data_IF_023708779433
#
_entry.id   IF_023708779433
#
_cell.length_a   1.000
_cell.length_b   1.000
_cell.length_c   1.000
_cell.angle_alpha   90.00
_cell.angle_beta   90.00
_cell.angle_gamma   90.00
#
_symmetry.space_group_name_H-M   'P 1'
#
loop_
_entity.id
_entity.type
_entity.pdbx_description
1 polymer ?
#
# COMPACT_ATOMS: atom_id res chain seq x y z
N UNK A 1 -15.61 29.82 4.06
CA UNK A 1 -16.33 29.01 2.70
C UNK A 1 -15.65 27.66 2.36
N UNK A 2 -16.38 26.60 2.87
CA UNK A 2 -16.10 25.53 3.29
C UNK A 2 -15.39 25.28 1.37
N UNK A 3 -14.15 24.62 1.43
CA UNK A 3 -14.48 24.06 -0.11
C UNK A 3 -15.18 23.32 -0.43
N UNK A 4 -15.78 23.43 -1.79
CA UNK A 4 -16.49 22.39 -2.05
C UNK A 4 -16.06 20.64 -2.06
N UNK A 5 -16.47 19.73 -1.97
CA UNK A 5 -15.55 18.58 -2.08
C UNK A 5 -15.84 18.25 -3.49
N UNK A 6 -14.30 18.09 -4.07
CA UNK A 6 -14.45 17.59 -5.19
C UNK A 6 -15.11 16.23 -6.04
N UNK A 7 -15.89 16.80 -6.66
CA UNK A 7 -17.40 16.08 -7.71
C UNK A 7 -16.43 14.82 -8.11
N UNK A 8 -15.10 14.75 -8.71
CA UNK A 8 -14.48 14.50 -9.39
C UNK A 8 -13.04 14.05 -9.28
N UNK A 9 -12.09 12.41 -8.99
CA UNK A 9 -10.60 12.61 -9.00
C UNK A 9 -10.16 12.78 -9.90
N UNK A 10 -8.99 13.17 -9.34
CA UNK A 10 -7.67 12.66 -10.30
C UNK A 10 -7.64 11.87 -10.70
N UNK A 11 -6.85 11.83 -11.78
CA UNK A 11 -6.81 10.62 -12.52
C UNK A 11 -5.29 10.40 -13.61
N UNK A 12 -4.32 9.70 -13.59
CA UNK A 12 -4.20 8.43 -12.54
C UNK A 12 -3.65 9.32 -11.28
N UNK A 13 -4.41 8.29 -10.40
CA UNK A 13 -4.52 9.16 -9.34
C UNK A 13 -4.34 8.03 -7.67
N UNK A 14 -3.77 6.85 -8.06
CA UNK A 14 -3.88 5.69 -7.00
C UNK A 14 -2.46 5.64 -6.61
N UNK A 15 -2.00 6.07 -5.71
CA UNK A 15 -0.51 6.26 -5.19
C UNK A 15 0.39 6.51 -6.09
N UNK A 16 -0.07 6.62 -7.43
CA UNK A 16 1.36 7.23 -8.46
C UNK A 16 0.26 8.23 -9.42
N UNK A 17 0.64 9.72 -9.60
CA UNK A 17 -0.05 10.69 -10.41
C UNK A 17 0.78 10.68 -11.86
N UNK A 18 0.52 11.44 -12.73
CA UNK A 18 0.59 11.60 -13.70
C UNK A 18 2.05 12.25 -13.76
N UNK A 19 1.97 13.69 -13.03
CA UNK A 19 3.25 14.52 -13.29
C UNK A 19 4.29 13.18 -12.51
N UNK A 20 3.96 12.16 -11.61
CA UNK A 20 5.17 11.24 -10.77
C UNK A 20 5.86 10.64 -11.97
N UNK A 21 4.92 10.20 -12.47
CA UNK A 21 5.28 8.88 -14.23
C UNK A 21 5.83 9.19 -14.42
N UNK A 22 5.52 10.45 -15.12
CA UNK A 22 6.08 11.79 -16.04
C UNK A 22 7.71 11.74 -15.75
N UNK A 23 8.26 12.60 -14.11
CA UNK A 23 9.44 12.44 -13.56
C UNK A 23 10.12 10.86 -13.42
N UNK A 24 9.67 9.62 -13.39
CA UNK A 24 10.24 8.90 -13.62
C UNK A 24 10.89 8.36 -15.03
N UNK A 25 9.31 8.43 -15.91
CA UNK A 25 10.21 8.14 -17.20
C UNK A 25 11.16 8.67 -17.73
N UNK A 26 11.37 10.19 -17.35
CA UNK A 26 12.30 10.94 -17.92
C UNK A 26 13.66 10.78 -17.21
N UNK A 27 13.45 10.69 -15.64
CA UNK A 27 15.20 9.93 -14.96
C UNK A 27 15.41 8.62 -16.13
N UNK A 28 14.37 7.55 -15.72
CA UNK A 28 15.04 6.32 -16.69
C UNK A 28 15.66 6.41 -18.16
N UNK A 29 14.50 7.57 -18.89
CA UNK A 29 15.62 7.41 -20.30
C UNK A 29 16.77 8.32 -20.77
N UNK A 30 16.96 9.25 -19.30
CA UNK A 30 18.59 9.89 -19.26
C UNK A 30 19.29 9.09 -18.55
N UNK A 31 18.96 7.92 -18.37
CA UNK A 31 19.89 6.94 -17.26
C UNK A 31 20.37 7.14 -16.19
N UNK A 32 19.40 8.25 -15.32
CA UNK A 32 19.90 8.76 -14.17
C UNK A 32 19.16 7.75 -13.27
N UNK A 33 20.53 7.43 -11.67
CA UNK A 33 20.39 6.69 -11.35
C UNK A 33 19.67 7.67 -9.56
N UNK A 34 19.20 6.91 -8.86
CA UNK A 34 18.05 5.30 -8.94
C UNK A 34 17.43 4.31 -9.62
N UNK A 35 16.88 5.84 -10.49
CA UNK A 35 15.83 5.16 -11.26
C UNK A 35 16.11 4.33 -11.95
N UNK A 36 17.12 4.03 -12.80
CA UNK A 36 17.76 3.39 -14.36
C UNK A 36 17.39 2.18 -13.69
N UNK A 37 18.39 2.00 -12.60
CA UNK A 37 18.74 0.49 -11.80
C UNK A 37 17.34 -0.48 -11.30
N UNK A 38 16.48 0.62 -10.67
CA UNK A 38 15.06 0.04 -10.69
C UNK A 38 14.40 -0.09 -11.32
N UNK A 39 14.14 0.54 -12.92
CA UNK A 39 13.87 0.25 -14.24
C UNK A 39 13.91 -0.79 -14.41
N UNK A 40 15.21 -1.55 -14.33
CA UNK A 40 15.91 -2.22 -15.16
C UNK A 40 16.07 -3.20 -13.96
N UNK A 41 15.64 -3.27 -12.84
CA UNK A 41 15.14 -4.78 -12.03
C UNK A 41 13.75 -5.04 -12.37
N UNK A 42 13.08 -4.28 -12.25
CA UNK A 42 11.56 -4.18 -12.58
C UNK A 42 11.45 -5.14 -14.29
N UNK A 43 12.37 -3.88 -15.08
CA UNK A 43 12.18 -4.96 -16.41
C UNK A 43 12.73 -6.40 -16.56
N UNK A 44 13.35 -7.01 -16.24
CA UNK A 44 13.92 -8.61 -15.44
C UNK A 44 13.32 -9.23 -14.56
N UNK A 45 12.23 -8.49 -13.98
CA UNK A 45 11.23 -9.20 -12.88
C UNK A 45 10.32 -10.40 -14.05
N UNK A 46 9.90 -11.45 -13.00
CA UNK A 46 8.77 -12.15 -14.05
C UNK A 46 7.62 -11.48 -13.96
N UNK A 47 7.10 -10.35 -13.45
CA UNK A 47 6.17 -9.29 -13.85
C UNK A 47 6.38 -8.67 -14.69
N UNK A 48 7.26 -8.83 -15.76
CA UNK A 48 7.37 -8.03 -16.30
C UNK A 48 7.57 -8.57 -17.65
N UNK A 49 7.67 -9.89 -17.71
CA UNK A 49 7.50 -10.67 -18.96
C UNK A 49 6.24 -10.76 -19.65
N UNK A 50 6.16 -10.49 -21.11
CA UNK A 50 5.11 -10.29 -21.90
C UNK A 50 4.59 -11.97 -22.08
N UNK A 51 5.20 -12.96 -21.75
CA UNK A 51 4.82 -14.15 -21.98
C UNK A 51 3.79 -14.63 -20.73
N UNK A 52 3.84 -14.26 -19.94
CA UNK A 52 3.32 -14.16 -18.69
C UNK A 52 1.95 -14.72 -18.72
N UNK A 53 1.15 -15.94 -18.47
CA UNK A 53 -0.14 -16.11 -18.22
C UNK A 53 -1.29 -16.15 -17.31
N UNK A 54 -2.58 -15.61 -17.67
CA UNK A 54 -2.57 -15.48 -15.81
C UNK A 54 -3.57 -16.64 -16.12
N UNK A 55 -3.66 -16.91 -14.56
CA UNK A 55 -4.36 -18.03 -13.96
C UNK A 55 -5.47 -17.37 -12.64
N UNK A 56 -6.54 -17.58 -13.74
CA UNK A 56 -7.71 -16.32 -12.73
C UNK A 56 -8.41 -18.13 -12.13
N UNK A 57 -9.50 -17.55 -11.21
CA UNK A 57 -9.97 -18.94 -10.71
C UNK A 57 -11.07 -18.14 -10.26
N UNK A 58 -12.63 -18.81 -9.99
CA UNK A 58 -13.49 -17.87 -9.46
C UNK A 58 -13.70 -18.13 -7.72
N UNK A 59 -13.17 -18.58 -7.01
CA UNK A 59 -13.24 -18.88 -5.84
C UNK A 59 -12.13 -18.77 -5.51
N UNK A 60 -11.27 -18.05 -4.84
CA UNK A 60 -9.84 -17.75 -3.89
C UNK A 60 -9.95 -17.90 -2.58
N UNK A 61 -9.73 -18.89 -2.20
CA UNK A 61 -9.19 -19.51 -0.65
C UNK A 61 -8.11 -19.06 -0.45
N UNK A 62 -8.31 -18.59 0.69
CA UNK A 62 -7.09 -18.18 1.77
C UNK A 62 -7.23 -18.53 2.55
N UNK A 63 -6.71 -19.56 3.64
CA UNK A 63 -6.46 -19.62 5.08
C UNK A 63 -5.46 -18.83 5.96
N UNK A 64 -5.38 -18.88 7.37
CA UNK A 64 -4.19 -18.51 7.95
C UNK A 64 -2.85 -18.84 6.99
N UNK A 65 -1.97 -17.63 6.78
CA UNK A 65 -0.87 -17.80 6.00
C UNK A 65 -0.90 -18.47 4.83
N UNK A 66 -2.09 -18.03 3.97
CA UNK A 66 -2.16 -18.86 2.77
C UNK A 66 -2.56 -20.03 3.47
N UNK A 67 -2.82 -20.65 4.02
CA UNK A 67 -2.98 -22.24 4.35
C UNK A 67 -4.28 -22.76 4.33
N UNK A 68 -4.97 -22.90 3.50
CA UNK A 68 -4.78 -23.02 1.84
C UNK A 68 -4.63 -21.95 1.57
N UNK A 69 -3.91 -22.36 -0.04
CA UNK A 69 -3.74 -21.29 -0.95
C UNK A 69 -4.62 -22.08 -2.37
N UNK A 70 -5.89 -21.62 -2.60
CA UNK A 70 -6.57 -21.75 -3.89
C UNK A 70 -6.76 -20.71 -4.63
N UNK A 71 -5.60 -20.21 -5.35
CA UNK A 71 -5.70 -19.36 -6.53
C UNK A 71 -5.04 -17.77 -5.16
N UNK A 72 -4.62 -18.10 -3.98
CA UNK A 72 -4.45 -16.96 -3.44
C UNK A 72 -2.83 -16.22 -4.21
N UNK A 73 -1.60 -16.88 -4.04
CA UNK A 73 -0.60 -16.44 -4.56
C UNK A 73 -0.94 -16.23 -6.07
N UNK A 74 -1.69 -17.19 -6.95
CA UNK A 74 -1.55 -16.73 -8.11
C UNK A 74 -2.76 -15.52 -8.42
N UNK A 75 -3.87 -14.80 -7.39
CA UNK A 75 -4.46 -13.63 -7.57
C UNK A 75 -3.10 -12.00 -7.26
N UNK A 76 -2.40 -12.79 -6.13
CA UNK A 76 -1.60 -11.34 -5.67
C UNK A 76 -0.24 -11.46 -6.73
N UNK A 77 -0.08 -12.44 -7.22
CA UNK A 77 0.99 -12.00 -8.36
C UNK A 77 0.64 -11.80 -9.64
N UNK A 78 -0.27 -12.48 -10.23
CA UNK A 78 -1.07 -11.59 -11.24
C UNK A 78 -1.37 -10.18 -11.25
N UNK A 79 -2.32 -9.38 -10.17
CA UNK A 79 -2.18 -8.13 -9.70
C UNK A 79 -1.29 -7.19 -9.75
N UNK A 80 0.19 -7.79 -9.50
CA UNK A 80 1.13 -7.40 -9.24
C UNK A 80 1.87 -7.26 -10.58
N UNK A 81 2.18 -8.08 -11.66
CA UNK A 81 2.29 -8.18 -12.80
C UNK A 81 1.32 -7.56 -13.71
N UNK A 82 -0.07 -6.85 -13.40
CA UNK A 82 -0.90 -6.25 -14.16
C UNK A 82 -0.36 -4.61 -13.66
N UNK A 83 -0.08 -4.52 -12.78
CA UNK A 83 0.54 -2.90 -12.38
C UNK A 83 1.77 -2.42 -12.76
N UNK A 84 3.30 -4.17 -12.60
CA UNK A 84 4.12 -3.89 -13.29
C UNK A 84 4.47 -3.36 -14.80
N UNK A 85 3.32 -4.12 -15.50
CA UNK A 85 2.98 -3.99 -17.09
C UNK A 85 2.70 -2.91 -17.46
N UNK A 86 1.74 -2.03 -16.40
CA UNK A 86 1.33 -0.57 -16.74
C UNK A 86 2.33 0.01 -16.58
N UNK A 87 3.33 -0.25 -15.64
CA UNK A 87 4.90 0.98 -15.67
C UNK A 87 5.40 0.70 -16.53
N UNK A 88 5.62 -0.35 -16.78
CA UNK A 88 6.45 -0.99 -18.15
C UNK A 88 6.00 0.53 -19.03
N UNK A 89 4.69 -0.04 -19.94
CA UNK A 89 3.84 0.41 -20.99
C UNK A 89 4.26 1.94 -20.72
N UNK A 90 4.23 2.44 -19.32
CA UNK A 90 4.06 4.31 -19.05
C UNK A 90 5.44 4.47 -19.53
N UNK A 91 6.86 3.97 -19.12
CA UNK A 91 8.47 4.08 -19.45
C UNK A 91 8.32 4.10 -20.94
N UNK A 92 8.24 3.21 -21.48
CA UNK A 92 8.49 2.19 -22.72
C UNK A 92 7.72 3.00 -23.93
N UNK A 93 6.44 3.17 -23.38
CA UNK A 93 5.77 3.21 -24.38
C UNK A 93 5.27 2.11 -25.42
N UNK A 94 5.70 0.79 -24.94
CA UNK A 94 5.23 -0.47 -25.82
C UNK A 94 3.90 -0.74 -25.83
N UNK A 95 3.51 -0.68 -26.89
CA UNK A 95 2.10 -1.32 -26.58
C UNK A 95 1.44 -2.73 -25.70
N UNK A 96 2.53 -3.55 -26.08
CA UNK A 96 2.39 -4.70 -25.81
C UNK A 96 2.56 -5.02 -23.68
N UNK A 97 3.09 -4.48 -23.68
CA UNK A 97 2.76 -3.92 -22.30
C UNK A 97 1.63 -3.82 -21.55
N UNK A 98 1.06 -2.45 -22.32
CA UNK A 98 -0.67 -2.18 -21.99
C UNK A 98 -1.59 -3.39 -21.93
N UNK A 99 -1.36 -3.93 -23.18
CA UNK A 99 -2.15 -5.00 -23.68
C UNK A 99 -2.26 -6.33 -22.92
N UNK A 100 -0.70 -6.82 -22.62
CA UNK A 100 -1.06 -7.34 -21.30
C UNK A 100 -1.25 -7.22 -19.81
N UNK A 101 -1.10 -6.04 -19.75
CA UNK A 101 -2.10 -5.38 -18.30
C UNK A 101 -3.30 -5.58 -18.46
N UNK A 102 -4.06 -5.51 -19.36
CA UNK A 102 -5.36 -5.66 -19.81
C UNK A 102 -5.85 -6.89 -19.96
N UNK A 103 -5.03 -7.96 -20.64
CA UNK A 103 -5.31 -9.26 -20.50
C UNK A 103 -5.22 -10.03 -18.68
N UNK A 104 -4.28 -9.46 -18.35
CA UNK A 104 -4.13 -9.87 -17.10
C UNK A 104 -6.15 -9.49 -16.02
N UNK A 105 -5.84 -8.24 -15.83
CA UNK A 105 -7.92 -7.73 -15.30
C UNK A 105 -8.65 -8.04 -16.09
N UNK A 106 -8.46 -8.60 -17.50
CA UNK A 106 -9.78 -8.79 -17.74
C UNK A 106 -10.00 -10.57 -17.86
N UNK A 107 -9.06 -11.33 -17.58
CA UNK A 107 -9.28 -12.74 -17.55
C UNK A 107 -9.75 -12.87 -16.03
N UNK A 108 -8.98 -11.90 -15.25
CA UNK A 108 -9.52 -12.03 -13.88
C UNK A 108 -10.90 -11.90 -13.55
N UNK A 109 -11.55 -10.53 -14.29
CA UNK A 109 -12.84 -9.64 -14.11
C UNK A 109 -13.65 -10.87 -14.57
N UNK A 110 -13.03 -11.64 -15.93
CA UNK A 110 -14.81 -12.73 -16.40
C UNK A 110 -14.70 -13.80 -15.77
N UNK A 111 -13.51 -14.48 -14.55
CA UNK A 111 -13.79 -15.52 -13.51
C UNK A 111 -14.34 -15.58 -12.46
N UNK A 112 -13.91 -14.54 -11.50
CA UNK A 112 -13.57 -14.07 -10.19
C UNK A 112 -15.13 -13.96 -9.71
N UNK A 113 -14.95 -14.67 -8.23
CA UNK A 113 -16.89 -14.00 -7.79
C UNK A 113 -16.87 -14.12 -6.25
N UNK A 114 -15.87 -14.79 -5.92
CA UNK A 114 -15.55 -14.24 -3.89
C UNK A 114 -14.35 -14.82 -4.03
N UNK A 115 -13.52 -14.41 -2.50
CA UNK A 115 -12.83 -14.70 -1.93
C UNK A 115 -13.08 -15.33 -0.16
N UNK A 116 -12.77 -16.39 0.23
CA UNK A 116 -13.34 -17.24 0.67
C UNK A 116 -12.34 -17.93 1.62
N UNK A 117 -12.65 -17.92 3.08
CA UNK A 117 -11.82 -18.50 4.33
C UNK A 117 -11.08 -17.47 4.69
N UNK A 118 -10.82 -17.27 6.05
CA UNK A 118 -10.50 -16.29 7.04
C UNK A 118 -9.59 -15.08 6.75
N UNK A 119 -8.62 -15.82 5.75
CA UNK A 119 -8.04 -14.50 5.44
C UNK A 119 -8.51 -13.38 3.57
N UNK A 120 -9.78 -13.95 3.85
CA UNK A 120 -10.28 -13.48 2.28
C UNK A 120 -10.08 -11.63 2.55
N UNK A 121 -10.47 -11.07 3.90
CA UNK A 121 -10.75 -9.79 3.68
C UNK A 121 -9.01 -8.68 3.45
N UNK A 122 -8.02 -9.67 3.59
CA UNK A 122 -6.95 -9.42 3.84
C UNK A 122 -6.47 -9.64 2.22
N UNK A 123 -6.28 -11.05 2.15
CA UNK A 123 -5.81 -11.58 0.39
C UNK A 123 -6.86 -10.00 -1.19
N UNK A 124 -7.93 -10.22 0.19
CA UNK A 124 -8.70 -8.93 -1.43
C UNK A 124 -7.87 -7.29 -1.42
N UNK A 125 -7.61 -6.66 0.04
CA UNK A 125 -6.72 -5.68 0.24
C UNK A 125 -6.00 -5.59 -0.39
N UNK A 126 -5.09 -7.09 -0.41
CA UNK A 126 -3.64 -7.45 -1.15
C UNK A 126 -3.80 -7.09 -3.08
N UNK A 127 -4.66 -8.08 -3.23
CA UNK A 127 -4.99 -7.57 -4.51
C UNK A 127 -5.48 -6.84 -4.85
N UNK A 128 -6.44 -6.32 -4.32
CA UNK A 128 -7.50 -4.82 -5.08
C UNK A 128 -6.82 -3.92 -4.85
N UNK A 129 -5.56 -3.62 -4.05
CA UNK A 129 -4.93 -2.37 -3.89
C UNK A 129 -3.98 -2.22 -5.34
N UNK A 130 -3.67 -3.46 -5.70
CA UNK A 130 -2.31 -3.45 -7.01
C UNK A 130 -3.47 -3.57 -8.40
N UNK A 131 -4.58 -4.44 -7.94
CA UNK A 131 -5.64 -4.01 -9.47
C UNK A 131 -5.77 -2.42 -9.40
N UNK A 132 -6.36 -1.62 -8.20
CA UNK A 132 -6.55 -0.90 -8.70
C UNK A 132 -5.37 0.47 -9.05
N UNK A 133 -4.50 0.31 -8.77
CA UNK A 133 -3.39 0.78 -9.43
C UNK A 133 -2.92 0.73 -10.67
N UNK A 134 -2.67 -0.18 -10.98
CA UNK A 134 -2.96 -1.27 -12.64
C UNK A 134 -4.02 -0.32 -13.58
N UNK A 135 -5.04 -0.84 -12.52
CA UNK A 135 -6.45 -0.09 -13.95
C UNK A 135 -6.18 1.28 -14.10
N UNK A 136 -5.88 2.31 -12.95
CA UNK A 136 -6.06 3.89 -12.74
C UNK A 136 -4.62 3.77 -14.27
N UNK A 137 -3.81 3.36 -14.18
CA UNK A 137 -2.80 3.94 -15.05
C UNK A 137 -2.89 3.54 -16.60
N UNK A 138 -3.85 2.18 -16.69
CA UNK A 138 -3.91 1.95 -18.02
C UNK A 138 -5.49 2.77 -18.77
N UNK A 139 -5.94 2.90 -18.10
CA UNK A 139 -7.34 3.59 -18.36
C UNK A 139 -7.36 4.77 -18.56
N UNK A 140 -6.39 5.32 -17.83
CA UNK A 140 -6.04 6.77 -17.89
C UNK A 140 -5.31 7.32 -18.87
N UNK A 141 -3.72 6.34 -19.17
CA UNK A 141 -2.98 6.54 -19.80
C UNK A 141 -2.99 5.85 -21.14
N UNK A 142 -4.14 4.77 -21.48
CA UNK A 142 -3.15 4.02 -22.83
C UNK A 142 -4.76 4.68 -23.30
N UNK A 143 -4.49 4.80 -24.94
CA UNK A 143 -5.51 5.35 -25.82
C UNK A 143 -6.12 3.89 -26.87
N UNK A 144 -5.33 2.94 -26.71
CA UNK A 144 -5.13 1.90 -27.93
C UNK A 144 -6.88 1.12 -27.48
N UNK A 145 -7.43 1.40 -26.29
CA UNK A 145 -8.49 0.47 -26.58
C UNK A 145 -8.90 -0.48 -25.41
N UNK A 146 -9.79 -0.16 -24.26
CA UNK A 146 -9.76 -1.55 -23.33
C UNK A 146 -11.35 -1.67 -22.91
N UNK A 147 -12.11 -2.89 -24.33
CA UNK A 147 -12.98 -3.31 -24.56
C UNK A 147 -13.94 -3.57 -23.26
N UNK A 148 -13.13 -4.78 -22.60
CA UNK A 148 -13.57 -4.85 -21.05
C UNK A 148 -13.21 -3.97 -19.81
N UNK A 149 -13.12 -2.95 -19.91
CA UNK A 149 -12.87 -2.13 -18.96
C UNK A 149 -14.32 -1.95 -17.89
N UNK A 150 -15.22 -2.05 -18.28
CA UNK A 150 -16.82 -1.94 -17.18
C UNK A 150 -16.77 -3.38 -16.61
N UNK A 151 -16.19 -4.39 -17.28
CA UNK A 151 -16.28 -5.43 -16.59
C UNK A 151 -15.41 -5.61 -15.12
N UNK A 152 -14.00 -5.29 -15.35
CA UNK A 152 -13.40 -5.05 -14.60
C UNK A 152 -14.03 -3.76 -13.59
N UNK A 153 -14.39 -3.03 -13.88
CA UNK A 153 -14.86 -1.99 -12.69
C UNK A 153 -16.07 -2.85 -12.09
N UNK A 154 -16.75 -3.63 -12.34
CA UNK A 154 -17.99 -4.02 -11.97
C UNK A 154 -17.27 -4.96 -11.20
N UNK A 155 -16.68 -5.80 -11.23
CA UNK A 155 -15.47 -6.82 -10.38
C UNK A 155 -15.06 -6.71 -9.27
N UNK A 156 -14.17 -5.04 -9.50
CA UNK A 156 -13.85 -4.12 -8.44
C UNK A 156 -14.83 -3.69 -7.42
N UNK A 157 -15.77 -3.20 -7.75
CA UNK A 157 -17.09 -3.04 -7.23
C UNK A 157 -18.17 -3.78 -6.25
N UNK A 158 -18.59 -5.13 -7.07
CA UNK A 158 -19.36 -6.05 -6.64
C UNK A 158 -18.89 -7.36 -5.96
N UNK A 159 -17.58 -7.67 -6.35
CA UNK A 159 -16.77 -8.87 -5.90
C UNK A 159 -15.75 -8.58 -4.61
N UNK A 160 -14.50 -6.95 -4.95
CA UNK A 160 -13.60 -6.55 -4.09
C UNK A 160 -14.14 -5.62 -2.82
N UNK A 161 -14.87 -4.76 -3.55
CA UNK A 161 -14.98 -3.35 -2.69
C UNK A 161 -16.01 -4.24 -1.08
N UNK A 162 -17.50 -4.74 -1.37
CA UNK A 162 -17.98 -5.34 -0.21
C UNK A 162 -17.05 -5.92 0.76
N UNK A 163 -16.32 -7.06 0.74
CA UNK A 163 -15.08 -8.17 1.52
C UNK A 163 -14.73 -7.24 2.36
N UNK A 164 -14.23 -5.46 1.75
CA UNK A 164 -13.19 -4.97 2.46
C UNK A 164 -13.62 -3.67 3.22
N UNK A 165 -14.93 -3.23 2.61
CA UNK A 165 -15.61 -1.82 3.20
C UNK A 165 -15.56 -1.57 4.85
N UNK A 166 -15.97 -2.22 5.38
CA UNK A 166 -16.64 -2.95 6.45
C UNK A 166 -15.35 -2.72 7.54
N UNK A 167 -14.14 -2.91 7.15
CA UNK A 167 -12.80 -2.83 7.76
C UNK A 167 -13.06 -4.35 8.58
N UNK A 168 -11.85 -4.22 9.79
CA UNK A 168 -11.98 -5.64 10.69
C UNK A 168 -11.19 -4.87 11.54
N UNK A 169 -11.52 -5.79 12.89
CA UNK A 169 -11.06 -6.12 14.18
C UNK A 169 -9.75 -6.45 14.61
N UNK A 170 -8.87 -7.52 13.32
CA UNK A 170 -7.82 -8.28 13.80
C UNK A 170 -6.88 -7.39 13.63
N UNK A 171 -5.12 -7.40 13.26
CA UNK A 171 -4.02 -6.96 13.76
C UNK A 171 -4.29 -5.91 12.70
N UNK A 172 -3.93 -4.60 12.96
CA UNK A 172 -4.03 -3.26 12.27
C UNK A 172 -3.65 -2.99 10.56
N UNK A 173 -2.29 -4.30 11.02
CA UNK A 173 -2.19 -3.92 9.10
C UNK A 173 -3.85 -4.60 8.35
N UNK A 174 -4.20 -5.42 8.78
CA UNK A 174 -5.25 -6.05 8.26
C UNK A 174 -6.18 -4.92 7.34
N UNK A 175 -6.82 -4.11 8.20
CA UNK A 175 -7.71 -3.08 8.32
C UNK A 175 -7.19 -1.72 7.80
N UNK A 176 -5.95 -1.48 7.90
CA UNK A 176 -5.20 -0.39 6.88
C UNK A 176 -5.19 -1.07 5.30
N UNK A 177 -5.04 -2.23 5.29
CA UNK A 177 -4.37 -2.47 3.51
C UNK A 177 -5.81 -2.58 3.17
N UNK A 178 -7.22 -3.43 3.58
CA UNK A 178 -8.46 -3.15 3.29
C UNK A 178 -8.55 -1.49 2.89
N UNK A 179 -8.34 -0.92 3.46
CA UNK A 179 -8.85 0.73 3.59
C UNK A 179 -8.05 1.16 2.42
N UNK A 180 -6.74 1.18 2.27
CA UNK A 180 -6.18 1.17 0.98
C UNK A 180 -6.23 0.40 0.20
N UNK A 181 -6.83 -0.82 0.01
CA UNK A 181 -7.74 -0.93 -1.15
C UNK A 181 -9.12 -0.38 -1.52
N UNK A 182 -9.80 -0.24 -0.59
CA UNK A 182 -10.93 0.18 -0.70
C UNK A 182 -10.64 1.82 -1.29
N UNK A 183 -9.98 2.98 -0.62
CA UNK A 183 -9.61 4.22 -1.28
C UNK A 183 -9.52 3.90 -2.77
N UNK A 184 -8.26 3.31 -2.97
CA UNK A 184 -7.46 2.88 -4.43
C UNK A 184 -9.23 2.53 -5.97
N UNK A 185 -9.70 1.21 -5.31
CA UNK A 185 -11.08 1.12 -5.35
C UNK A 185 -11.71 2.40 -6.14
N UNK A 186 -12.26 2.93 -4.79
CA UNK A 186 -12.87 4.21 -5.45
C UNK A 186 -13.07 5.25 -5.72
N UNK A 187 -11.42 5.48 -5.82
CA UNK A 187 -10.80 6.36 -6.92
C UNK A 187 -11.33 5.73 -8.08
N UNK A 188 -10.72 4.64 -8.85
CA UNK A 188 -11.15 4.37 -9.97
C UNK A 188 -12.57 4.18 -10.33
N UNK A 189 -13.31 3.66 -9.33
CA UNK A 189 -14.74 4.09 -9.53
C UNK A 189 -15.23 5.17 -9.69
N UNK A 190 -14.73 6.44 -9.68
CA UNK A 190 -15.31 7.60 -9.19
C UNK A 190 -16.22 7.64 -8.24
N UNK A 191 -16.14 6.97 -6.85
CA UNK A 191 -17.22 6.74 -5.69
C UNK A 191 -16.84 6.99 -4.58
N UNK A 192 -17.34 8.89 -5.03
CA UNK A 192 -17.10 9.61 -3.67
C UNK A 192 -16.99 8.88 -2.24
N UNK A 193 -18.75 8.43 -2.35
CA UNK A 193 -19.30 7.55 -0.90
C UNK A 193 -18.43 6.95 -0.17
N UNK A 194 -17.84 5.91 -1.29
CA UNK A 194 -17.06 4.50 -0.60
C UNK A 194 -15.98 5.41 0.00
N UNK A 195 -15.48 6.08 -1.04
CA UNK A 195 -13.86 6.78 -0.66
C UNK A 195 -13.53 7.48 0.72
N UNK A 196 -14.88 8.28 0.86
CA UNK A 196 -14.98 9.17 1.92
C UNK A 196 -15.01 8.41 3.72
N UNK A 197 -16.27 6.77 2.69
CA UNK A 197 -16.07 6.14 4.15
C UNK A 197 -14.62 5.28 4.54
N UNK A 198 -14.10 4.61 3.26
CA UNK A 198 -12.59 3.97 3.58
C UNK A 198 -11.92 5.02 4.19
N UNK A 199 -11.44 6.51 3.98
CA UNK A 199 -11.10 7.26 4.77
C UNK A 199 -11.34 7.61 5.78
N UNK A 200 -12.39 7.93 6.25
CA UNK A 200 -12.84 7.84 7.72
C UNK A 200 -12.28 6.62 8.56
N UNK A 201 -12.56 5.60 8.27
CA UNK A 201 -11.84 3.87 9.02
C UNK A 201 -10.06 3.83 8.89
N UNK A 202 -9.67 4.55 8.08
CA UNK A 202 -8.29 4.42 7.84
C UNK A 202 -7.96 5.72 9.03
N UNK A 203 -8.43 6.25 9.04
CA UNK A 203 -7.84 7.76 9.74
C UNK A 203 -7.79 7.32 11.49
N UNK A 204 -9.22 6.32 12.03
CA UNK A 204 -9.53 6.29 12.75
C UNK A 204 -8.51 5.06 13.39
N UNK A 205 -8.45 4.19 12.54
CA UNK A 205 -6.84 2.91 12.19
C UNK A 205 -5.71 3.60 12.36
N UNK A 206 -5.61 4.40 11.99
CA UNK A 206 -4.04 4.80 11.81
C UNK A 206 -3.94 5.89 13.36
N UNK A 207 -4.34 6.12 13.81
CA UNK A 207 -4.43 6.55 15.42
C UNK A 207 -4.04 5.61 16.30
N UNK A 208 -5.39 4.59 15.68
CA UNK A 208 -4.81 3.65 16.55
C UNK A 208 -3.84 2.08 16.84
N UNK A 209 -2.96 2.46 15.79
CA UNK A 209 -1.94 1.39 15.11
C UNK A 209 -0.44 2.42 15.18
N UNK A 210 -0.40 3.83 15.05
CA UNK A 210 0.96 4.41 15.67
C UNK A 210 0.86 5.28 16.89
N UNK A 211 1.84 4.65 18.10
CA UNK A 211 1.62 5.80 19.36
C UNK A 211 2.72 6.70 19.31
N UNK A 212 1.91 8.36 19.65
CA UNK A 212 2.43 8.88 19.68
C UNK A 212 2.20 9.55 21.36
N UNK A 213 3.41 9.83 21.76
CA UNK A 213 3.27 10.69 23.33
C UNK A 213 2.23 11.83 23.44
N UNK A 214 1.72 12.52 22.36
CA UNK A 214 0.38 13.24 22.65
C UNK A 214 -1.01 12.13 22.92
N UNK A 215 -1.13 10.62 22.78
CA UNK A 215 -1.78 10.33 23.03
C UNK A 215 -2.13 10.33 24.32
N UNK A 216 -1.22 10.83 25.19
CA UNK A 216 -0.56 10.10 26.38
C UNK A 216 -0.62 9.28 27.13
N UNK A 217 -1.03 7.95 28.62
CA UNK A 217 -0.12 6.79 28.62
C UNK A 217 -0.79 5.67 27.96
N UNK A 218 -1.34 5.32 27.21
CA UNK A 218 -1.90 4.50 26.70
C UNK A 218 -2.46 5.24 25.03
N UNK A 219 -2.26 4.17 24.21
CA UNK A 219 -2.24 4.03 22.68
C UNK A 219 -4.01 4.00 22.44
N UNK A 220 -4.37 5.44 21.72
CA UNK A 220 -5.78 5.16 20.85
C UNK A 220 -6.10 3.88 20.45
N UNK A 221 -7.70 3.86 20.74
CA UNK A 221 -8.07 2.38 20.16
C UNK A 221 -9.18 2.84 19.06
N UNK A 222 -9.61 1.72 18.15
CA UNK A 222 -10.64 1.61 17.59
C UNK A 222 -11.89 1.62 18.06
N UNK A 223 -13.08 2.22 18.06
CA UNK A 223 -13.58 2.09 19.58
C UNK A 223 -14.72 0.90 19.07
N UNK A 224 -14.72 -0.21 17.92
CA UNK A 224 -15.57 -1.30 18.05
C UNK A 224 -14.62 -2.87 18.03
N UNK A 225 -14.05 -2.60 18.84
CA UNK A 225 -12.63 -3.23 19.32
C UNK A 225 -12.99 -3.25 21.02
N UNK A 226 -13.83 -2.65 21.72
CA UNK A 226 -13.75 -2.43 23.25
C UNK A 226 -12.88 -2.55 24.01
N UNK A 227 -11.50 -1.94 23.61
CA UNK A 227 -10.41 -2.14 24.43
C UNK A 227 -9.94 -1.08 25.39
N UNK A 228 -11.26 -1.79 26.33
CA UNK A 228 -11.30 -0.10 27.54
C UNK A 228 -10.69 -0.65 28.40
N UNK A 229 -9.65 -1.50 29.10
CA UNK A 229 -8.97 -1.31 30.10
C UNK A 229 -7.27 -1.55 29.73
N UNK A 230 -6.55 -1.49 30.39
CA UNK A 230 -5.13 -1.33 30.04
C UNK A 230 -4.06 -2.37 29.63
N UNK A 231 -5.00 -3.45 30.14
CA UNK A 231 -4.33 -4.90 30.21
C UNK A 231 -5.19 -5.24 28.93
N UNK A 232 -5.71 -4.96 28.21
CA UNK A 232 -7.02 -5.23 26.71
C UNK A 232 -5.81 -4.63 25.81
N UNK A 233 -5.25 -3.70 25.91
CA UNK A 233 -4.89 -2.51 24.97
C UNK A 233 -3.37 -3.35 24.85
N UNK A 234 -2.62 -3.51 26.45
CA UNK A 234 -1.39 -4.42 26.37
C UNK A 234 -1.04 -5.67 25.40
N UNK A 235 -2.67 -6.30 25.86
CA UNK A 235 -2.42 -7.89 25.11
C UNK A 235 -2.40 -7.79 23.43
N UNK A 236 -3.71 -6.27 23.30
CA UNK A 236 -3.56 -6.09 21.75
C UNK A 236 -2.33 -5.85 21.12
N UNK A 237 -1.62 -5.25 22.07
CA UNK A 237 -0.30 -4.54 21.21
C UNK A 237 1.05 -5.81 21.30
N UNK A 238 0.62 -6.82 21.43
CA UNK A 238 1.65 -7.80 21.58
C UNK A 238 2.57 -8.22 23.04
N UNK A 239 1.67 -7.61 23.75
CA UNK A 239 2.03 -7.52 25.37
C UNK A 239 3.32 -6.53 25.36
N UNK A 240 3.22 -5.62 24.65
CA UNK A 240 4.02 -4.11 25.00
C UNK A 240 3.31 -3.77 25.90
N UNK A 241 4.38 -3.48 27.47
CA UNK A 241 3.38 -2.83 28.47
C UNK A 241 4.62 -1.00 28.36
N UNK A 242 5.69 -0.87 27.61
CA UNK A 242 5.48 0.13 27.21
C UNK A 242 5.81 1.20 26.25
N UNK A 243 4.97 2.49 26.10
CA UNK A 243 4.91 2.95 25.10
C UNK A 243 5.46 4.15 24.41
N UNK A 244 6.12 4.22 23.55
CA UNK A 244 7.37 5.43 22.99
C UNK A 244 6.77 5.64 21.83
N UNK A 245 7.30 6.60 21.63
CA UNK A 245 6.53 7.42 19.80
C UNK A 245 7.27 6.71 18.66
N UNK A 246 6.45 6.69 18.07
CA UNK A 246 6.90 5.56 16.66
C UNK A 246 6.34 4.07 16.91
N UNK A 247 6.04 3.81 18.32
CA UNK A 247 5.88 2.19 18.34
C UNK A 247 4.63 1.90 17.54
N UNK A 248 4.48 1.07 16.88
CA UNK A 248 3.23 0.32 16.01
C UNK A 248 2.63 -0.96 16.72
N UNK A 249 1.27 -1.00 16.62
CA UNK A 249 0.61 -2.31 17.48
C UNK A 249 1.43 -3.74 16.82
N UNK A 250 1.79 -3.42 16.13
CA UNK A 250 2.80 -4.94 15.35
C UNK A 250 3.81 -4.68 15.31
N UNK A 251 5.00 -3.80 16.23
CA UNK A 251 6.37 -3.78 16.09
C UNK A 251 6.88 -5.21 16.95
N UNK A 252 6.24 -5.40 18.00
CA UNK A 252 6.46 -6.72 18.86
C UNK A 252 5.98 -7.75 18.41
N UNK A 253 4.94 -8.32 17.38
CA UNK A 253 5.09 -9.00 16.42
C UNK A 253 6.26 -9.37 15.37
N UNK A 254 6.35 -8.46 14.54
CA UNK A 254 7.45 -8.81 13.80
C UNK A 254 7.13 -7.66 13.16
N UNK A 255 8.55 -6.79 11.99
CA UNK A 255 8.84 -5.90 11.68
C UNK A 255 8.04 -6.20 10.18
N UNK A 256 7.84 -7.09 9.64
CA UNK A 256 7.28 -7.47 8.46
C UNK A 256 5.82 -7.00 8.64
N UNK A 257 5.16 -7.74 9.72
CA UNK A 257 3.90 -7.41 9.59
C UNK A 257 3.54 -5.61 9.69
N UNK A 258 4.58 -4.77 10.65
CA UNK A 258 4.28 -3.92 10.70
C UNK A 258 4.76 -3.07 9.60
N UNK A 259 5.32 -3.63 8.72
CA UNK A 259 5.66 -3.01 7.11
C UNK A 259 4.83 -2.95 6.44
N UNK A 260 3.53 -4.07 6.22
CA UNK A 260 2.73 -4.32 5.60
C UNK A 260 1.50 -2.89 5.98
N UNK A 261 1.52 -3.06 7.66
CA UNK A 261 0.68 -1.56 8.08
C UNK A 261 1.30 0.01 7.26
N UNK A 262 2.67 0.03 7.88
CA UNK A 262 3.11 1.20 7.29
C UNK A 262 3.51 1.88 6.00
N UNK A 263 3.20 0.27 5.45
CA UNK A 263 2.95 0.97 4.00
C UNK A 263 2.17 1.11 2.90
N UNK A 264 0.47 0.37 3.81
CA UNK A 264 -0.81 0.50 3.43
C UNK A 264 -1.06 2.61 3.83
N UNK A 265 -0.53 2.73 4.79
CA UNK A 265 -0.35 4.17 5.64
C UNK A 265 0.36 5.34 4.63
N UNK A 266 1.09 4.49 3.88
CA UNK A 266 2.25 5.42 3.26
C UNK A 266 1.11 5.84 2.02
N UNK A 267 1.03 4.54 1.37
CA UNK A 267 0.07 4.94 0.04
C UNK A 267 -1.42 5.51 0.01
N UNK A 268 -2.38 5.46 1.26
CA UNK A 268 -3.56 6.08 1.64
C UNK A 268 -2.95 7.65 1.57
N UNK A 269 -2.11 7.69 2.50
CA UNK A 269 -1.27 9.55 2.42
C UNK A 269 -1.08 9.77 1.37
N UNK A 270 -0.30 9.45 0.81
CA UNK A 270 -0.09 9.85 -1.27
C UNK A 270 -1.35 9.51 -1.97
N UNK A 271 -2.36 9.16 -1.77
CA UNK A 271 -3.68 9.04 -2.29
C UNK A 271 -4.27 10.14 -2.52
N UNK A 272 -4.36 10.30 -1.45
CA UNK A 272 -5.12 11.44 -0.43
C UNK A 272 -4.57 12.99 -0.69
N UNK A 273 -3.05 12.96 -1.02
CA UNK A 273 -2.49 13.99 -1.55
C UNK A 273 -3.22 14.73 -2.73
N UNK A 274 -2.59 13.29 -3.59
CA UNK A 274 -2.81 13.36 -5.26
C UNK A 274 -4.56 13.78 -5.60
N UNK A 275 -5.63 13.21 -4.42
CA UNK A 275 -6.66 13.29 -4.65
C UNK A 275 -6.87 15.13 -3.94
N UNK A 276 -5.87 15.84 -3.24
CA UNK A 276 -5.99 17.60 -3.21
C UNK A 276 -6.58 17.92 -1.46
N UNK A 277 -6.27 16.42 -0.90
CA UNK A 277 -6.48 16.58 0.84
C UNK A 277 -5.10 16.11 1.50
N UNK A 278 -4.00 16.52 1.66
CA UNK A 278 -2.75 16.58 2.29
C UNK A 278 -3.05 16.37 4.04
N UNK A 279 -2.93 14.77 4.44
CA UNK A 279 -2.57 14.01 5.38
C UNK A 279 -1.58 13.88 6.21
N UNK A 280 -0.48 14.77 4.99
CA UNK A 280 0.83 14.78 6.09
C UNK A 280 1.11 15.84 6.42
N UNK A 281 0.33 16.72 6.81
CA UNK A 281 -0.20 18.15 7.44
C UNK A 281 -0.69 17.76 8.96
N UNK A 282 -1.06 16.68 9.08
CA UNK A 282 -2.07 16.08 9.82
C UNK A 282 -1.16 15.27 10.67
N UNK A 283 -1.88 14.81 11.82
CA UNK A 283 -1.75 13.55 12.55
C UNK A 283 -1.45 12.24 12.07
N UNK A 284 -1.77 12.01 10.75
CA UNK A 284 -1.65 11.14 10.03
C UNK A 284 0.08 11.21 9.57
N UNK A 285 0.47 11.69 8.73
CA UNK A 285 1.59 12.27 8.69
C UNK A 285 2.79 12.14 9.84
N UNK A 286 2.24 12.67 11.06
CA UNK A 286 3.24 12.75 12.19
C UNK A 286 3.56 11.08 12.50
N UNK A 287 2.47 10.43 12.83
CA UNK A 287 2.24 8.92 12.79
C UNK A 287 2.99 8.24 12.29
N UNK A 288 2.97 8.25 10.77
CA UNK A 288 3.58 7.67 9.74
C UNK A 288 5.02 8.03 9.79
N UNK A 289 5.63 9.68 10.20
CA UNK A 289 6.99 9.58 10.00
C UNK A 289 7.69 9.28 11.24
N UNK A 290 7.07 9.10 11.89
CA UNK A 290 7.29 8.56 13.58
C UNK A 290 7.94 7.26 13.38
N UNK A 291 6.77 6.14 12.96
CA UNK A 291 7.11 4.98 12.67
C UNK A 291 7.36 4.20 11.89
N UNK A 292 8.05 5.34 10.07
CA UNK A 292 9.34 5.13 9.85
C UNK A 292 10.60 4.72 10.57
N UNK A 293 10.66 5.83 11.80
CA UNK A 293 12.09 6.33 11.58
C UNK A 293 12.32 5.26 13.13
N UNK A 294 11.26 4.99 13.89
CA UNK A 294 11.32 4.33 14.75
C UNK A 294 11.57 2.46 14.31
N UNK A 295 11.06 1.84 13.41
CA UNK A 295 11.83 0.75 12.75
C UNK A 295 12.88 0.92 12.15
N UNK A 296 12.84 1.74 11.17
CA UNK A 296 14.30 2.12 10.62
C UNK A 296 15.34 1.85 11.71
N UNK A 297 15.33 2.36 12.21
CA UNK A 297 16.34 2.61 13.58
C UNK A 297 16.86 1.54 14.19
N UNK A 298 16.01 0.26 14.22
CA UNK A 298 16.31 -1.44 14.49
C UNK A 298 16.54 -1.78 13.28
N UNK A 299 16.55 -1.79 11.80
CA UNK A 299 16.66 -1.89 11.09
C UNK A 299 18.14 -1.50 10.22
N UNK A 300 18.33 -0.43 10.99
CA UNK A 300 19.85 0.01 10.86
C UNK A 300 21.10 -0.79 11.86
N UNK A 301 20.72 -1.59 12.90
CA UNK A 301 21.22 -2.36 13.64
C UNK A 301 21.69 -1.92 14.97
N UNK A 302 20.60 -0.64 15.62
CA UNK A 302 20.60 -0.46 16.87
C UNK A 302 20.58 -1.40 17.92
N UNK A 303 20.83 -1.47 18.76
CA UNK A 303 20.65 -2.58 20.31
C UNK A 303 19.05 -2.15 20.66
N UNK A 304 18.33 -3.57 20.47
CA UNK A 304 17.28 -3.91 20.89
C UNK A 304 17.42 -4.01 22.60
N UNK A 305 16.77 -2.80 23.38
CA UNK A 305 16.56 -2.64 24.66
C UNK A 305 15.87 -3.51 25.35
N UNK A 306 16.29 -4.29 26.71
CA UNK A 306 14.94 -4.49 27.72
C UNK A 306 13.76 -4.57 27.63
N UNK A 307 13.26 -3.31 27.27
CA UNK A 307 12.00 -3.24 27.52
C UNK A 307 11.22 -3.15 26.51
N UNK A 308 11.38 -3.03 25.20
CA UNK A 308 11.17 -3.39 24.37
C UNK A 308 11.15 -4.85 23.56
N UNK A 309 10.01 -5.34 23.29
CA UNK A 309 9.32 -6.94 23.24
C UNK A 309 10.18 -7.56 23.73
N UNK A 310 10.28 -7.53 25.11
CA UNK A 310 10.78 -8.35 25.82
C UNK A 310 12.73 -8.08 25.53
N UNK A 311 13.05 -7.55 24.47
CA UNK A 311 14.80 -7.44 24.40
C UNK A 311 14.88 -8.29 23.20
N UNK A 312 13.53 -8.36 22.40
CA UNK A 312 13.97 -9.55 20.72
C UNK A 312 12.82 -8.84 20.23
N UNK A 313 13.43 -8.18 18.79
CA UNK A 313 12.52 -8.04 17.87
C UNK A 313 13.09 -8.30 16.69
N UNK A 314 12.11 -9.10 15.71
CA UNK A 314 11.95 -10.08 14.66
C UNK A 314 12.10 -8.63 13.34
N UNK A 315 12.94 -8.69 12.61
CA UNK A 315 13.04 -7.82 11.66
C UNK A 315 12.41 -8.27 10.91
N UNK A 316 12.96 -7.00 9.65
CA UNK A 316 12.36 -7.34 8.16
C UNK A 316 10.93 -6.25 7.39
N UNK A 317 11.33 -5.21 8.05
CA UNK A 317 10.43 -4.14 7.29
C UNK A 317 10.11 -4.19 5.70
N UNK A 318 10.76 -5.07 4.50
CA UNK A 318 10.87 -4.84 4.11
C UNK A 318 10.72 -3.07 2.98
N UNK A 319 10.31 -3.36 1.24
CA UNK A 319 10.78 -2.39 0.38
C UNK A 319 9.42 -1.17 0.65
N UNK A 320 9.65 -0.53 2.07
CA UNK A 320 8.22 0.35 2.28
C UNK A 320 8.60 1.44 3.02
N UNK A 321 9.44 2.43 2.57
CA UNK A 321 10.25 3.29 3.19
C UNK A 321 10.17 4.80 2.03
N UNK A 322 10.26 4.29 0.93
CA UNK A 322 10.10 5.12 -0.33
C UNK A 322 8.91 6.55 -0.07
N UNK A 323 8.04 5.70 -0.46
CA UNK A 323 6.91 6.68 -0.05
C UNK A 323 6.60 8.10 0.51
N UNK A 324 6.50 7.68 1.96
CA UNK A 324 6.76 8.27 3.16
C UNK A 324 8.15 9.09 3.06
N UNK A 325 9.27 8.37 3.24
CA UNK A 325 10.19 9.21 3.06
C UNK A 325 10.18 10.59 2.13
N UNK A 326 10.09 10.36 0.79
CA UNK A 326 10.31 11.26 -0.05
C UNK A 326 9.18 12.26 -0.14
N UNK A 327 7.74 11.97 0.66
CA UNK A 327 6.59 12.60 0.94
C UNK A 327 7.33 13.77 2.22
N UNK A 328 7.67 13.17 3.36
CA UNK A 328 7.67 14.22 4.19
C UNK A 328 9.22 14.62 4.74
N UNK A 329 10.19 13.84 3.76
CA UNK A 329 11.70 14.24 4.46
C UNK A 329 11.88 15.33 2.64
N UNK A 330 12.22 14.89 1.11
CA UNK A 330 12.61 15.33 0.12
C UNK A 330 11.35 16.73 -0.01
N UNK A 331 9.95 16.24 -0.15
CA UNK A 331 8.98 17.11 -0.37
C UNK A 331 9.08 18.30 0.90
N UNK A 332 8.36 17.98 1.92
CA UNK A 332 8.62 18.56 3.07
C UNK A 332 9.73 19.20 3.71
N UNK A 333 10.78 18.62 3.89
CA UNK A 333 12.10 19.01 4.33
C UNK A 333 11.98 18.51 6.07
N UNK A 334 11.31 17.50 6.71
CA UNK A 334 11.06 17.07 7.57
C UNK A 334 12.32 15.93 7.81
N UNK A 335 12.63 16.30 9.28
CA UNK A 335 14.18 15.47 9.21
C UNK A 335 13.26 13.53 9.94
N UNK A 336 14.25 12.80 9.12
CA UNK A 336 14.00 11.80 8.72
C UNK A 336 15.23 10.91 8.59
N UNK A 337 16.45 11.17 9.45
CA UNK A 337 17.76 10.15 9.66
C UNK A 337 17.87 8.64 9.41
N UNK A 338 17.43 8.22 10.23
CA UNK A 338 17.03 6.57 10.26
C UNK A 338 16.19 5.93 9.05
N UNK A 339 15.50 7.01 8.89
CA UNK A 339 14.74 6.38 7.11
C UNK A 339 15.22 6.53 5.83
N UNK A 340 16.04 7.69 5.96
CA UNK A 340 17.06 8.11 4.73
C UNK A 340 18.17 6.87 4.99
N UNK A 341 18.60 7.09 6.07
CA UNK A 341 19.84 5.77 5.54
C UNK A 341 19.35 4.39 5.39
N UNK A 342 18.43 3.82 5.89
CA UNK A 342 17.83 2.54 5.38
C UNK A 342 17.39 3.01 3.97
N UNK A 343 16.71 3.59 3.68
CA UNK A 343 15.53 3.74 2.34
C UNK A 343 17.31 3.77 1.43
N UNK A 344 18.07 4.92 1.53
CA UNK A 344 19.22 5.07 0.52
C UNK A 344 20.22 3.73 0.45
N UNK A 345 20.13 2.28 1.67
CA UNK A 345 20.95 1.88 1.83
C UNK A 345 20.50 0.57 1.07
N UNK A 346 19.19 0.30 1.12
CA UNK A 346 18.00 -0.32 0.68
C UNK A 346 17.74 -0.75 -1.18
N UNK A 347 18.25 0.63 -1.34
CA UNK A 347 17.93 1.14 -3.03
C UNK A 347 18.41 -0.07 -4.10
N UNK A 348 17.76 0.14 -4.83
CA UNK A 348 16.39 0.24 -5.49
C UNK A 348 15.51 -1.12 -4.89
N UNK A 349 14.52 -0.57 -4.15
CA UNK A 349 13.51 -0.72 -3.73
C UNK A 349 12.59 -2.10 -4.49
N UNK A 350 12.47 -3.20 -4.20
CA UNK A 350 11.56 -3.97 -4.90
C UNK A 350 10.00 -4.25 -4.76
N UNK A 351 9.72 -5.70 -4.84
CA UNK A 351 8.99 -6.00 -4.25
C UNK A 351 8.32 -7.02 -3.12
N UNK A 352 7.28 -6.78 -2.32
CA UNK A 352 7.03 -7.74 -1.27
C UNK A 352 6.62 -9.13 -1.82
N UNK A 353 5.93 -9.13 -3.33
CA UNK A 353 4.92 -10.02 -3.41
C UNK A 353 3.82 -10.60 -3.01
N UNK A 354 3.34 -9.17 -2.40
CA UNK A 354 1.76 -9.12 -1.72
C UNK A 354 1.24 -8.08 -2.06
N UNK A 355 1.56 -6.62 -2.05
CA UNK A 355 1.19 -5.42 -2.85
C UNK A 355 2.08 -4.09 -2.72
N UNK A 356 3.72 -4.08 -2.52
CA UNK A 356 4.12 -3.14 -2.66
C UNK A 356 4.77 -3.75 -3.79
N UNK A 357 5.47 -2.91 -4.63
CA UNK A 357 6.12 -3.29 -5.89
C UNK A 357 6.83 -1.90 -6.23
N UNK A 358 7.93 -1.84 -6.83
CA UNK A 358 8.97 -0.61 -7.56
C UNK A 358 8.86 0.54 -7.11
N UNK A 359 9.21 0.58 -5.73
CA UNK A 359 8.71 2.29 -5.15
C UNK A 359 9.96 3.46 -5.44
N UNK A 360 11.17 2.65 -5.67
CA UNK A 360 12.20 3.83 -5.61
C UNK A 360 12.02 4.00 -6.90
N UNK A 361 11.28 3.56 -7.86
CA UNK A 361 11.32 3.82 -9.34
C UNK A 361 10.32 5.09 -9.36
N UNK A 362 9.08 4.84 -8.87
CA UNK A 362 7.77 5.46 -9.14
C UNK A 362 7.83 7.03 -8.13
N UNK A 363 8.41 6.97 -6.40
CA UNK A 363 8.61 7.72 -5.90
C UNK A 363 9.88 8.35 -5.14
N UNK A 364 10.86 7.37 -5.46
CA UNK A 364 12.21 7.77 -4.88
C UNK A 364 12.52 9.13 -5.53
N UNK A 365 13.00 10.08 -4.63
CA UNK A 365 13.48 11.11 -5.04
C UNK A 365 12.39 12.16 -6.14
N UNK A 366 11.22 11.49 -5.66
CA UNK A 366 9.78 12.59 -7.20
C UNK A 366 9.46 13.90 -6.33
N UNK A 367 9.44 15.03 -6.84
CA UNK A 367 9.72 16.02 -6.27
C UNK A 367 7.55 16.41 -6.31
N UNK A 368 7.24 15.44 -7.75
CA UNK A 368 5.88 15.31 -8.31
C UNK A 368 4.86 15.45 -7.02
#
# INVERSE_FOLDING_TARGET
AQAAARATFTHPGVTVSKPQLDFARSKVLSGAQPWKTAYDRMAASKYADLNRTPTPRAIVECGSYSNPNLGCTDEREDAIAAYTQALMWYVTRDARHATKAIQLMDAWSAVIRDHTNSNAPLQTGWAGSSWAKAAEIVKHTWTGGWPHQNRFATALRDVYLPEIINGSNSNGNWELTMMEAAVGISVFLDDRASYDKAMATFRTRTAAYVYLASDGPLPKTVPSQNLDTRDKIVRYWQNQSTFVTGLTQETCRDLTHTGYGISSLSHVAETSRIQGQDLYGTDVGERLRHALGFQAKYEQGEPVPGWLCGGTLHLGLGPVTEVGYNAMHNRLGLPMTNTQALTERTRPSGTNNLFVAWETLTHGDNPA
#
